data_IF_532620431444
#
_entry.id   IF_532620431444
#
_cell.length_a   1.000
_cell.length_b   1.000
_cell.length_c   1.000
_cell.angle_alpha   90.00
_cell.angle_beta   90.00
_cell.angle_gamma   90.00
#
_symmetry.space_group_name_H-M   'P 1'
#
loop_
_entity.id
_entity.type
_entity.pdbx_description
1 polymer ?
#
# COMPACT_ATOMS: atom_id res chain seq x y z
N UNK A 1 14.67 1.44 7.45
CA UNK A 1 14.94 2.39 6.28
C UNK A 1 14.01 2.77 5.35
N UNK A 2 14.42 3.28 4.35
CA UNK A 2 13.51 4.19 3.55
C UNK A 2 12.36 3.71 2.63
N UNK A 3 11.29 3.87 2.69
CA UNK A 3 10.60 3.18 1.62
C UNK A 3 9.49 4.38 0.99
N UNK A 4 8.84 4.18 -0.46
CA UNK A 4 8.05 5.40 -0.86
C UNK A 4 6.80 4.51 -0.76
N UNK A 5 5.99 5.20 -0.56
CA UNK A 5 4.56 5.03 -0.32
C UNK A 5 4.19 3.74 -1.64
N UNK A 6 4.57 3.78 -2.46
CA UNK A 6 4.17 3.32 -3.69
C UNK A 6 4.81 1.78 -3.51
N UNK A 7 5.98 1.71 -2.95
CA UNK A 7 6.36 -0.13 -2.31
C UNK A 7 5.76 -0.46 -1.33
N UNK A 8 5.33 0.68 -0.40
CA UNK A 8 4.46 -0.19 0.94
C UNK A 8 3.07 -0.35 0.65
N UNK A 9 2.29 0.60 -0.46
CA UNK A 9 1.17 0.20 -0.91
C UNK A 9 0.97 -1.16 -1.89
N UNK A 10 2.26 -1.61 -2.84
CA UNK A 10 2.29 -2.12 -3.36
C UNK A 10 2.42 -3.46 -2.85
N UNK A 11 2.70 -3.82 -1.47
CA UNK A 11 3.35 -4.85 -0.72
C UNK A 11 2.05 -6.00 0.20
N UNK A 12 0.95 -4.68 0.04
CA UNK A 12 0.00 -5.10 0.80
C UNK A 12 -0.72 -6.75 0.80
N UNK A 13 -1.27 -6.83 -0.57
CA UNK A 13 -1.63 -7.84 -1.05
C UNK A 13 -0.59 -9.24 -0.62
N UNK A 14 0.57 -8.92 -0.89
CA UNK A 14 1.41 -9.94 -0.44
C UNK A 14 1.63 -10.01 0.88
N UNK A 15 1.59 -8.89 1.69
CA UNK A 15 1.65 -9.44 3.20
C UNK A 15 0.10 -9.71 3.83
N UNK A 16 -1.15 -9.86 2.98
CA UNK A 16 -2.05 -10.20 3.41
C UNK A 16 -2.40 -11.36 3.29
N UNK A 17 -1.92 -11.83 1.81
CA UNK A 17 -1.74 -13.56 1.84
C UNK A 17 -0.62 -14.12 2.80
N UNK A 18 0.04 -14.04 3.01
CA UNK A 18 1.49 -14.06 4.14
C UNK A 18 0.59 -14.52 5.60
N UNK A 19 -0.09 -13.38 5.75
CA UNK A 19 -0.39 -13.12 7.28
C UNK A 19 -1.39 -14.43 7.19
N UNK A 20 -2.25 -14.91 6.26
CA UNK A 20 -3.17 -16.09 6.09
C UNK A 20 -2.75 -17.27 6.54
N UNK A 21 -1.37 -17.26 6.26
CA UNK A 21 -0.40 -18.57 6.63
C UNK A 21 -0.22 -19.19 7.72
N UNK A 22 0.13 -20.52 8.12
CA UNK A 22 0.30 -21.07 9.58
C UNK A 22 1.85 -21.26 9.53
N UNK A 23 2.89 -19.96 10.11
CA UNK A 23 4.09 -20.08 9.97
C UNK A 23 5.01 -20.31 11.42
N UNK A 24 5.66 -20.32 12.20
CA UNK A 24 6.83 -20.47 13.39
C UNK A 24 6.21 -19.54 13.93
N UNK A 25 6.62 -19.34 15.16
CA UNK A 25 5.92 -18.07 15.99
C UNK A 25 6.79 -16.74 15.96
N UNK A 26 8.27 -16.95 15.68
CA UNK A 26 9.23 -15.74 15.43
C UNK A 26 8.93 -15.29 14.34
N UNK A 27 8.65 -15.94 13.18
CA UNK A 27 8.43 -15.20 11.88
C UNK A 27 7.00 -14.97 11.88
N UNK A 28 6.11 -15.11 12.38
CA UNK A 28 4.55 -14.60 12.55
C UNK A 28 4.87 -13.59 13.10
N UNK A 29 5.46 -13.40 13.90
CA UNK A 29 5.88 -12.62 14.75
C UNK A 29 6.26 -11.01 14.44
N UNK A 30 7.21 -11.02 13.43
CA UNK A 30 7.99 -10.57 12.81
C UNK A 30 6.76 -10.13 11.47
N UNK A 31 6.65 -10.72 11.14
CA UNK A 31 5.33 -10.29 9.73
C UNK A 31 4.34 -9.31 10.31
N UNK A 32 3.13 -10.07 12.09
CA UNK A 32 2.75 -9.01 12.43
C UNK A 32 3.16 -7.59 12.93
N UNK A 33 4.26 -7.33 13.21
CA UNK A 33 5.12 -6.25 13.14
C UNK A 33 5.36 -5.21 12.10
N UNK A 34 5.70 -6.28 11.19
CA UNK A 34 6.11 -5.03 9.55
C UNK A 34 4.64 -4.93 9.59
N UNK A 35 3.37 -5.72 9.00
CA UNK A 35 2.13 -5.01 9.25
C UNK A 35 1.48 -4.22 9.62
N UNK A 36 1.73 -4.19 10.75
CA UNK A 36 1.24 -2.65 11.66
C UNK A 36 2.08 -1.65 11.58
N UNK A 37 3.35 -1.54 10.99
CA UNK A 37 4.27 -0.44 10.63
C UNK A 37 3.55 -0.06 8.85
N UNK A 38 3.55 -0.91 8.23
CA UNK A 38 2.63 -0.89 6.83
C UNK A 38 1.26 0.21 6.87
N UNK A 39 0.71 -0.82 8.36
CA UNK A 39 -0.83 -0.60 8.05
C UNK A 39 -0.99 0.89 8.42
N UNK A 40 0.38 1.48 9.68
CA UNK A 40 0.08 3.14 10.12
C UNK A 40 0.26 4.02 8.23
N UNK A 41 1.09 3.74 7.74
CA UNK A 41 1.68 4.42 6.80
C UNK A 41 0.26 4.36 5.71
N UNK A 42 0.37 3.26 5.20
CA UNK A 42 -0.83 3.21 3.90
C UNK A 42 -2.38 4.07 4.28
N UNK A 43 -2.73 4.28 6.09
CA UNK A 43 -3.48 4.45 6.45
C UNK A 43 -3.09 6.24 5.86
N UNK A 44 -2.39 7.05 6.51
CA UNK A 44 -2.05 7.82 5.73
C UNK A 44 -1.86 8.61 4.46
N UNK A 45 -1.54 7.57 3.61
CA UNK A 45 -1.66 7.44 2.33
C UNK A 45 -2.79 7.75 1.86
N UNK A 46 -3.59 6.91 2.19
CA UNK A 46 -5.60 6.72 2.06
C UNK A 46 -5.97 8.18 2.32
N UNK A 47 -5.83 8.22 3.57
CA UNK A 47 -6.50 9.86 3.87
C UNK A 47 -5.83 10.56 3.18
N UNK A 48 -4.73 10.85 2.65
CA UNK A 48 -4.13 12.33 1.68
C UNK A 48 -4.53 12.01 0.29
N UNK A 49 -4.62 11.09 0.06
CA UNK A 49 -5.16 10.27 -1.24
C UNK A 49 -6.84 10.87 -1.26
N UNK A 50 -7.61 10.66 -0.73
CA UNK A 50 -8.65 10.78 -0.24
C UNK A 50 -9.43 12.77 -0.67
N UNK A 51 -7.92 13.32 0.08
CA UNK A 51 -8.08 14.84 -0.35
C UNK A 51 -7.88 15.01 -1.95
N UNK A 52 -7.60 14.49 -2.21
CA UNK A 52 -6.98 14.61 -3.89
C UNK A 52 -7.54 14.17 -4.31
N UNK A 53 -8.57 13.03 -4.25
CA UNK A 53 -9.71 12.71 -4.88
C UNK A 53 -10.94 13.76 -4.51
N UNK A 54 -11.10 14.24 -3.59
CA UNK A 54 -11.97 15.39 -3.05
C UNK A 54 -11.76 16.45 -3.77
N UNK A 55 -10.59 16.87 -4.61
CA UNK A 55 -10.11 18.48 -4.87
C UNK A 55 -10.32 18.09 -6.47
N UNK A 56 -10.34 17.01 -6.77
CA UNK A 56 -10.23 16.51 -8.45
C UNK A 56 -10.81 16.03 -9.17
N UNK A 57 -11.85 15.62 -7.89
CA UNK A 57 -13.11 14.21 -8.97
C UNK A 57 -14.53 15.31 -9.02
N UNK A 58 -14.98 14.33 -10.00
CA UNK A 58 -16.23 14.69 -10.55
C UNK A 58 -17.49 15.01 -9.43
N UNK A 59 -17.70 15.76 -9.46
CA UNK A 59 -19.00 16.00 -8.18
C UNK A 59 -20.56 16.06 -9.09
N UNK A 60 -21.42 15.53 -8.56
CA UNK A 60 -22.90 15.30 -8.92
C UNK A 60 -23.34 16.76 -8.63
N UNK A 61 -24.95 17.10 -8.82
CA UNK A 61 -25.66 18.09 -8.61
C UNK A 61 -25.61 19.04 -6.95
N UNK A 62 -25.64 17.67 -6.22
CA UNK A 62 -25.68 17.68 -4.91
C UNK A 62 -24.22 18.57 -4.16
N UNK A 63 -23.11 18.17 -4.97
CA UNK A 63 -22.00 18.68 -4.81
C UNK A 63 -21.19 17.53 -4.39
N UNK A 64 -21.73 16.10 -4.11
CA UNK A 64 -20.78 14.94 -3.61
C UNK A 64 -20.01 14.17 -4.92
N UNK A 65 -19.23 13.47 -4.51
CA UNK A 65 -18.16 12.51 -5.41
C UNK A 65 -18.81 11.77 -6.12
N UNK A 66 -19.04 12.34 -7.78
CA UNK A 66 -19.69 10.72 -8.41
C UNK A 66 -18.91 9.76 -8.48
N UNK A 67 -19.24 8.57 -8.40
CA UNK A 67 -18.53 6.89 -7.63
C UNK A 67 -19.26 6.03 -8.81
N UNK A 68 -18.41 5.31 -9.38
CA UNK A 68 -18.76 4.29 -10.10
C UNK A 68 -19.24 2.88 -9.15
N UNK A 69 -20.07 1.80 -9.30
CA UNK A 69 -20.32 0.51 -8.61
C UNK A 69 -19.30 -0.02 -7.78
N UNK A 70 -18.05 0.04 -7.55
CA UNK A 70 -17.39 0.00 -7.12
C UNK A 70 -17.03 0.99 -6.05
N UNK A 71 -17.76 1.65 -6.02
CA UNK A 71 -17.28 2.97 -5.15
C UNK A 71 -16.11 3.64 -5.45
N UNK A 72 -15.29 3.83 -6.71
CA UNK A 72 -13.98 4.65 -7.19
C UNK A 72 -14.66 5.77 -8.11
N UNK A 73 -14.55 7.15 -7.14
CA UNK A 73 -14.57 8.29 -7.90
C UNK A 73 -14.11 8.55 -9.44
N UNK A 74 -14.99 9.06 -10.01
CA UNK A 74 -14.46 9.60 -11.25
C UNK A 74 -13.80 11.12 -10.82
N UNK A 75 -12.36 11.13 -11.68
CA UNK A 75 -11.52 12.41 -12.12
C UNK A 75 -12.29 13.21 -12.93
N UNK A 76 -12.32 13.90 -12.76
CA UNK A 76 -12.61 15.05 -13.88
C UNK A 76 -10.85 15.12 -14.93
N UNK A 77 -12.04 14.91 -16.13
CA UNK A 77 -11.02 15.54 -17.35
C UNK A 77 -9.69 16.34 -17.50
N UNK A 78 -10.40 17.54 -16.96
CA UNK A 78 -9.81 18.96 -17.10
C UNK A 78 -8.91 18.67 -16.31
N UNK A 79 -9.02 18.10 -14.80
CA UNK A 79 -8.18 18.10 -13.85
C UNK A 79 -7.25 16.91 -13.72
N UNK A 80 -7.05 15.77 -15.02
CA UNK A 80 -6.52 14.81 -15.05
C UNK A 80 -5.05 15.24 -14.92
N UNK A 81 -4.20 16.11 -15.60
CA UNK A 81 -2.60 16.15 -15.82
C UNK A 81 -2.57 16.56 -14.11
N UNK A 82 -3.21 17.53 -13.62
CA UNK A 82 -3.04 18.01 -12.56
C UNK A 82 -3.11 16.91 -11.13
N UNK A 83 -4.09 16.27 -10.90
CA UNK A 83 -4.03 15.05 -10.68
C UNK A 83 -2.99 13.80 -10.83
N UNK A 84 -3.02 13.18 -11.54
CA UNK A 84 -1.61 12.66 -12.07
C UNK A 84 -0.45 12.96 -11.69
N UNK A 85 0.19 14.58 -11.58
CA UNK A 85 1.33 14.99 -10.89
C UNK A 85 1.09 15.20 -9.95
N UNK A 86 -0.26 15.06 -9.15
CA UNK A 86 -0.25 14.68 -7.58
C UNK A 86 -0.15 13.61 -7.00
N UNK A 87 -0.98 12.88 -7.67
CA UNK A 87 -0.76 11.60 -7.00
C UNK A 87 0.52 10.77 -7.58
N UNK A 88 1.23 10.99 -8.16
CA UNK A 88 2.71 10.98 -8.59
C UNK A 88 3.62 11.53 -6.86
N UNK A 89 3.42 12.52 -7.45
CA UNK A 89 3.84 13.03 -5.94
C UNK A 89 3.81 11.97 -4.85
N UNK A 90 2.65 12.08 -4.28
CA UNK A 90 2.32 11.32 -2.96
C UNK A 90 2.21 10.20 -2.71
N UNK A 91 2.81 9.14 -4.49
CA UNK A 91 3.62 7.62 -4.43
C UNK A 91 4.78 8.25 -4.09
N UNK A 92 5.45 8.82 -4.52
CA UNK A 92 7.22 9.22 -4.16
C UNK A 92 7.76 9.32 -3.05
N UNK A 93 6.87 9.97 -2.24
CA UNK A 93 7.11 10.26 -0.47
C UNK A 93 7.83 9.39 0.15
N UNK A 94 8.94 9.66 0.88
CA UNK A 94 9.57 8.53 1.46
C UNK A 94 8.98 8.12 2.88
N UNK A 95 9.25 7.20 3.62
CA UNK A 95 8.95 7.00 4.95
C UNK A 95 10.24 6.45 5.63
N UNK A 96 10.81 6.58 6.29
CA UNK A 96 11.75 5.96 7.85
C UNK A 96 10.80 5.45 8.68
N UNK A 97 10.91 3.76 7.81
CA UNK A 97 10.65 2.78 8.61
C UNK A 97 11.15 1.92 9.45
N UNK A 98 10.94 1.26 10.32
CA UNK A 98 11.52 -0.20 11.03
C UNK A 98 11.04 -1.49 10.83
N UNK A 99 11.55 -2.46 10.22
CA UNK A 99 10.76 -3.79 9.41
C UNK A 99 12.10 -4.54 9.53
N UNK A 100 11.68 -5.48 10.45
CA UNK A 100 12.17 -6.81 10.63
C UNK A 100 12.46 -7.55 9.53
N UNK A 101 13.68 -8.14 9.32
CA UNK A 101 14.13 -8.85 8.19
C UNK A 101 13.70 -10.41 8.26
N UNK A 102 13.38 -11.26 7.53
CA UNK A 102 12.68 -12.70 7.42
C UNK A 102 13.43 -13.26 6.68
N UNK A 103 14.46 -14.45 7.00
CA UNK A 103 15.31 -15.31 6.47
C UNK A 103 13.99 -16.22 4.95
N UNK A 104 14.10 -15.93 3.83
CA UNK A 104 13.69 -16.72 2.97
C UNK A 104 13.73 -18.19 3.39
N UNK A 105 14.22 -18.72 4.11
CA UNK A 105 14.27 -20.24 4.47
C UNK A 105 13.41 -20.64 5.45
N UNK A 106 12.79 -19.41 6.23
CA UNK A 106 11.74 -19.57 7.11
C UNK A 106 10.59 -19.83 6.69
N UNK A 107 10.51 -18.93 5.84
CA UNK A 107 8.95 -19.38 5.09
C UNK A 107 8.96 -20.18 4.34
N UNK A 108 8.63 -21.01 4.98
CA UNK A 108 8.03 -22.95 4.26
C UNK A 108 6.53 -23.36 3.99
N UNK A 109 7.01 -22.31 3.35
CA UNK A 109 5.23 -21.76 2.08
C UNK A 109 5.34 -21.73 0.76
N UNK A 110 4.36 -21.78 -0.16
CA UNK A 110 4.55 -21.59 -1.54
C UNK A 110 3.64 -20.04 -1.52
N UNK A 111 4.63 -19.68 -1.89
CA UNK A 111 4.62 -18.10 -2.34
C UNK A 111 4.73 -17.87 -4.19
N UNK A 112 3.72 -16.99 -4.89
CA UNK A 112 4.31 -16.61 -6.17
C UNK A 112 5.73 -15.99 -5.98
N UNK A 113 6.26 -15.57 -7.34
CA UNK A 113 7.03 -14.56 -7.68
C UNK A 113 6.83 -12.92 -7.54
N UNK A 114 5.44 -12.80 -7.93
CA UNK A 114 5.71 -10.86 -7.84
C UNK A 114 5.15 -11.29 -5.76
N UNK A 115 4.70 -12.20 -5.45
CA UNK A 115 4.42 -12.00 -3.90
C UNK A 115 5.90 -11.82 -3.50
N UNK A 116 6.55 -12.34 -3.84
CA UNK A 116 8.52 -12.18 -2.87
C UNK A 116 8.83 -11.06 -3.68
N UNK A 117 8.70 -10.95 -4.69
CA UNK A 117 9.28 -9.25 -4.98
C UNK A 117 8.74 -8.22 -4.73
N UNK A 118 7.10 -8.32 -4.12
CA UNK A 118 6.56 -7.07 -3.93
C UNK A 118 6.90 -7.06 -2.17
N UNK A 119 7.78 -7.98 -1.24
CA UNK A 119 7.81 -7.50 -0.10
C UNK A 119 9.78 -8.20 -0.08
N UNK A 120 10.15 -8.22 -1.32
CA UNK A 120 11.89 -8.72 -1.08
C UNK A 120 12.38 -7.48 -0.28
N UNK A 121 12.18 -6.38 -0.21
CA UNK A 121 12.73 -5.41 1.20
C UNK A 121 12.69 -6.29 2.64
N UNK A 122 11.78 -7.08 2.70
CA UNK A 122 11.55 -7.72 4.61
C UNK A 122 12.42 -9.04 4.05
N UNK A 123 12.78 -9.49 3.21
CA UNK A 123 13.91 -10.62 3.07
C UNK A 123 15.17 -10.71 3.14
N UNK A 124 15.39 -11.49 3.85
CA UNK A 124 17.60 -11.46 3.81
C UNK A 124 17.39 -12.77 3.68
N UNK A 125 18.97 -13.73 2.87
CA UNK A 125 19.40 -14.43 2.64
C UNK A 125 19.48 -15.83 3.72
#
# INVERSE_FOLDING_TARGET
MKLTNNVIVNSIEALKNLSCKELDVKTSFKIAKNIKVIDEISNIFVKEKRKLVSKYGTKDKDGNLKVDDNGVAEIDKDNMPEWNKSYADILEIENDIAIEKIKLSDLDIKVSAQELLAIEYMIEE
#
